data_IF_896861388072
#
_entry.id   IF_896861388072
#
_cell.length_a   1.000
_cell.length_b   1.000
_cell.length_c   1.000
_cell.angle_alpha   90.00
_cell.angle_beta   90.00
_cell.angle_gamma   90.00
#
_symmetry.space_group_name_H-M   'P 1'
#
loop_
_entity.id
_entity.type
_entity.pdbx_description
1 polymer ?
#
# COMPACT_ATOMS: atom_id res chain seq x y z
N UNK A 1 32.66 -14.83 20.09
CA UNK A 1 32.02 -13.64 19.23
C UNK A 1 31.73 -14.30 17.78
N UNK A 2 30.56 -14.23 17.77
CA UNK A 2 29.75 -14.76 16.58
C UNK A 2 30.43 -13.51 15.67
N UNK A 3 31.30 -13.50 14.72
CA UNK A 3 31.31 -12.66 13.62
C UNK A 3 30.16 -12.25 13.15
N UNK A 4 29.48 -11.00 12.65
CA UNK A 4 28.54 -10.64 12.36
C UNK A 4 28.67 -10.38 10.61
N UNK A 5 28.40 -11.39 10.36
CA UNK A 5 28.19 -11.89 8.69
C UNK A 5 27.51 -10.89 8.16
N UNK A 6 28.08 -9.57 7.31
CA UNK A 6 27.08 -8.62 6.12
C UNK A 6 26.04 -9.03 5.75
N UNK A 7 24.94 -8.39 5.30
CA UNK A 7 23.92 -9.51 4.38
C UNK A 7 24.63 -9.79 3.33
N UNK A 8 23.85 -10.95 2.71
CA UNK A 8 23.71 -11.06 1.65
C UNK A 8 22.99 -10.38 0.52
N UNK A 9 23.57 -10.35 -0.65
CA UNK A 9 22.90 -9.19 -1.56
C UNK A 9 22.52 -10.27 -2.66
N UNK A 10 20.65 -9.70 -2.59
CA UNK A 10 20.13 -10.32 -4.13
C UNK A 10 20.11 -9.46 -5.25
N UNK A 11 20.41 -9.31 -6.54
CA UNK A 11 20.16 -8.24 -7.54
C UNK A 11 19.27 -9.15 -8.65
N UNK A 12 18.13 -9.35 -8.59
CA UNK A 12 17.61 -10.38 -9.30
C UNK A 12 15.95 -10.68 -8.28
N UNK A 13 15.03 -10.52 -8.96
CA UNK A 13 13.29 -11.04 -7.89
C UNK A 13 13.40 -12.39 -7.84
N UNK A 14 14.44 -13.00 -8.65
CA UNK A 14 14.46 -14.89 -8.72
C UNK A 14 15.46 -14.96 -6.94
N UNK A 15 14.34 -14.57 -6.28
CA UNK A 15 15.21 -15.20 -4.41
C UNK A 15 14.88 -16.80 -4.54
N UNK A 16 15.65 -17.28 -3.48
CA UNK A 16 15.66 -18.75 -3.20
C UNK A 16 14.01 -19.08 -2.33
N UNK A 17 13.14 -19.85 -2.46
CA UNK A 17 11.66 -20.14 -2.03
C UNK A 17 11.73 -19.71 -0.34
N UNK A 18 13.30 -20.57 0.51
CA UNK A 18 13.56 -20.12 1.62
C UNK A 18 13.44 -18.89 2.33
N UNK A 19 14.10 -18.20 1.03
CA UNK A 19 14.14 -16.26 1.42
C UNK A 19 12.77 -15.81 1.84
N UNK A 20 12.16 -15.93 0.67
CA UNK A 20 10.54 -15.23 0.51
C UNK A 20 9.52 -15.59 1.23
N UNK A 21 9.88 -16.93 1.94
CA UNK A 21 9.09 -17.70 3.27
C UNK A 21 9.01 -17.09 4.39
N UNK A 22 11.04 -16.98 4.47
CA UNK A 22 11.15 -16.36 6.14
C UNK A 22 10.92 -14.90 5.53
N UNK A 23 11.07 -14.51 5.03
CA UNK A 23 10.56 -12.58 4.42
C UNK A 23 9.09 -12.97 5.01
N UNK A 24 8.35 -13.47 4.36
CA UNK A 24 7.01 -13.38 4.99
C UNK A 24 6.66 -13.57 6.30
N UNK A 25 7.05 -14.48 6.70
CA UNK A 25 7.03 -15.05 8.43
C UNK A 25 7.36 -13.64 9.07
N UNK A 26 8.61 -12.73 8.61
CA UNK A 26 9.59 -11.69 9.28
C UNK A 26 8.09 -10.70 9.32
N UNK A 27 7.91 -10.37 7.90
CA UNK A 27 6.31 -9.44 8.11
C UNK A 27 5.17 -9.57 9.23
N UNK A 28 5.07 -11.00 8.80
CA UNK A 28 4.19 -11.51 9.89
C UNK A 28 4.15 -11.30 11.44
N UNK A 29 5.22 -11.34 11.82
CA UNK A 29 5.97 -11.16 13.23
C UNK A 29 6.11 -10.08 13.70
N UNK A 30 6.34 -8.80 12.39
CA UNK A 30 6.82 -7.00 12.85
C UNK A 30 5.27 -6.65 13.04
N UNK A 31 5.20 -5.27 14.69
CA UNK A 31 3.82 -5.01 14.74
C UNK A 31 3.90 -4.08 13.77
N UNK A 32 4.66 -3.73 13.02
CA UNK A 32 4.55 -2.59 12.50
C UNK A 32 4.49 -3.38 10.28
N UNK A 33 4.25 -4.46 10.52
CA UNK A 33 4.30 -4.59 9.15
C UNK A 33 3.11 -4.86 8.42
N UNK A 34 3.52 -4.30 7.38
CA UNK A 34 2.16 -3.81 6.35
C UNK A 34 1.82 -5.03 5.07
N UNK A 35 0.97 -5.16 4.54
CA UNK A 35 1.16 -5.92 3.59
C UNK A 35 1.81 -5.56 2.24
N UNK A 36 1.98 -4.26 2.17
CA UNK A 36 3.18 -3.67 0.83
C UNK A 36 4.52 -3.75 1.24
N UNK A 37 4.90 -4.55 2.26
CA UNK A 37 6.09 -4.80 3.09
C UNK A 37 6.45 -6.43 2.38
N UNK A 38 5.58 -7.11 2.22
CA UNK A 38 5.29 -8.16 1.94
C UNK A 38 6.03 -8.75 0.24
N UNK A 39 7.00 -10.18 0.42
CA UNK A 39 7.42 -10.51 -0.86
C UNK A 39 6.22 -10.34 -1.65
N UNK A 40 5.05 -10.54 -2.12
CA UNK A 40 3.84 -10.58 -2.47
C UNK A 40 3.72 -9.56 -3.39
N UNK A 41 3.57 -8.56 -2.84
CA UNK A 41 3.59 -6.66 -3.26
C UNK A 41 5.29 -6.86 -3.49
N UNK A 42 6.31 -6.85 -3.00
CA UNK A 42 7.54 -6.08 -3.39
C UNK A 42 8.24 -6.83 -4.57
N UNK A 43 8.50 -8.15 -4.60
CA UNK A 43 8.87 -8.98 -6.48
C UNK A 43 7.71 -8.65 -7.39
N UNK A 44 6.05 -8.66 -6.97
CA UNK A 44 5.75 -8.05 -7.77
C UNK A 44 5.38 -6.79 -8.58
N UNK A 45 5.62 -5.66 -7.48
CA UNK A 45 5.80 -4.55 -8.34
C UNK A 45 7.11 -4.20 -9.26
N UNK A 46 8.61 -5.27 -8.45
CA UNK A 46 9.79 -5.38 -9.35
C UNK A 46 9.55 -5.56 -10.30
N UNK A 47 8.70 -7.12 -10.72
CA UNK A 47 8.65 -7.91 -11.89
C UNK A 47 7.93 -6.74 -13.09
N UNK A 48 7.10 -5.92 -12.57
CA UNK A 48 5.67 -4.98 -13.70
C UNK A 48 6.46 -3.90 -13.18
N UNK A 49 6.42 -2.59 -12.23
CA UNK A 49 6.44 -1.68 -12.32
C UNK A 49 8.64 -1.32 -12.63
N UNK A 50 9.25 -2.21 -11.77
CA UNK A 50 10.42 -1.76 -11.65
C UNK A 50 11.11 -2.02 -12.97
N UNK A 51 12.31 -1.86 -12.86
CA UNK A 51 13.61 -2.19 -13.74
C UNK A 51 13.25 -3.45 -14.89
N UNK A 52 12.86 -4.12 -14.16
CA UNK A 52 12.40 -5.51 -15.01
C UNK A 52 10.97 -5.64 -15.74
N UNK A 53 10.56 -4.88 -15.20
CA UNK A 53 9.04 -4.45 -16.17
C UNK A 53 8.97 -3.95 -17.68
N UNK A 54 7.99 -4.32 -18.47
CA UNK A 54 8.01 -3.28 -20.32
C UNK A 54 7.68 -1.91 -19.53
N UNK A 55 9.01 -1.16 -19.70
CA UNK A 55 9.00 0.37 -19.83
C UNK A 55 8.99 0.89 -18.93
N UNK A 56 9.93 -0.33 -17.26
CA UNK A 56 10.44 0.24 -16.51
C UNK A 56 11.89 1.15 -16.62
N UNK A 57 12.20 1.93 -15.64
CA UNK A 57 13.54 2.30 -15.60
C UNK A 57 14.52 1.89 -16.37
N UNK A 58 15.27 1.99 -17.37
CA UNK A 58 16.57 0.94 -17.89
C UNK A 58 17.93 1.21 -17.24
N UNK A 59 17.74 2.40 -16.31
CA UNK A 59 18.84 2.50 -15.11
C UNK A 59 18.48 2.26 -13.72
N UNK A 60 17.31 1.53 -13.71
CA UNK A 60 17.21 0.99 -12.05
C UNK A 60 17.59 -0.52 -12.15
N UNK A 61 18.01 -0.87 -10.67
CA UNK A 61 18.56 -1.46 -10.20
C UNK A 61 18.35 -1.99 -8.58
N UNK A 62 17.73 -3.18 -8.79
CA UNK A 62 17.17 -3.89 -7.46
C UNK A 62 18.33 -4.05 -6.40
N UNK A 63 18.37 -3.85 -5.01
CA UNK A 63 19.26 -4.63 -4.17
C UNK A 63 18.72 -5.45 -2.84
N UNK A 64 18.29 -6.57 -2.86
CA UNK A 64 17.51 -7.04 -1.98
C UNK A 64 18.58 -7.62 -0.79
N UNK A 65 19.02 -6.97 0.21
CA UNK A 65 19.75 -7.38 1.35
C UNK A 65 19.14 -8.68 2.71
N UNK A 66 19.83 -9.06 2.61
CA UNK A 66 19.38 -10.34 3.98
C UNK A 66 20.28 -10.66 4.86
N UNK A 67 20.26 -10.84 5.78
CA UNK A 67 20.57 -11.36 6.77
C UNK A 67 20.08 -12.31 7.38
N UNK A 68 20.71 -13.33 7.72
CA UNK A 68 20.27 -14.89 8.13
C UNK A 68 21.13 -15.05 9.26
N UNK A 69 20.82 -15.55 10.23
CA UNK A 69 21.01 -16.23 11.55
C UNK A 69 21.42 -17.60 11.35
N UNK A 70 21.85 -18.09 12.72
CA UNK A 70 21.89 -19.47 12.87
C UNK A 70 20.71 -20.86 12.32
N UNK A 71 21.37 -21.75 11.50
CA UNK A 71 20.69 -22.69 10.37
C UNK A 71 19.91 -22.00 9.35
N UNK A 72 20.55 -20.71 9.10
CA UNK A 72 19.96 -20.19 8.03
C UNK A 72 18.63 -19.38 7.67
N UNK A 73 18.03 -19.22 9.04
CA UNK A 73 16.30 -18.61 9.18
C UNK A 73 16.95 -16.99 8.66
N UNK A 74 15.99 -16.36 7.48
CA UNK A 74 16.15 -15.02 7.34
C UNK A 74 15.65 -14.51 9.07
N UNK A 75 16.44 -13.21 9.13
CA UNK A 75 16.21 -12.34 10.58
C UNK A 75 16.24 -10.97 9.68
N UNK A 76 16.14 -10.32 8.71
CA UNK A 76 16.19 -9.06 8.04
C UNK A 76 16.01 -9.54 6.58
N UNK A 77 15.44 -8.73 5.86
CA UNK A 77 15.29 -8.14 4.48
C UNK A 77 15.05 -6.90 4.03
N UNK A 78 16.08 -5.99 3.50
CA UNK A 78 15.89 -4.62 2.98
C UNK A 78 16.13 -4.17 1.43
N UNK A 79 14.83 -4.55 1.11
CA UNK A 79 14.36 -4.34 -0.17
C UNK A 79 15.06 -2.84 -0.99
N UNK A 80 15.76 -2.77 -1.60
CA UNK A 80 16.25 -1.43 -1.79
C UNK A 80 16.05 -1.04 -3.65
N UNK A 81 15.98 -0.25 -4.27
CA UNK A 81 15.78 0.51 -5.58
C UNK A 81 16.95 1.44 -5.87
N UNK A 82 17.92 1.29 -6.53
CA UNK A 82 18.40 2.65 -7.13
C UNK A 82 18.00 3.19 -8.29
N UNK A 83 16.91 4.08 -8.70
CA UNK A 83 16.45 5.06 -9.70
C UNK A 83 16.98 6.80 -9.47
N UNK A 84 16.03 6.97 -10.53
CA UNK A 84 16.36 8.47 -10.93
C UNK A 84 15.14 9.07 -10.30
N UNK A 85 14.74 9.98 -9.18
CA UNK A 85 13.63 10.98 -8.92
C UNK A 85 13.83 11.90 -9.68
N UNK A 86 12.14 12.66 -9.95
CA UNK A 86 12.63 13.91 -11.06
C UNK A 86 12.39 14.74 -10.61
N UNK A 87 13.44 15.71 -10.68
CA UNK A 87 13.63 17.12 -10.07
C UNK A 87 12.45 18.16 -10.35
N UNK A 88 12.03 18.09 -11.68
CA UNK A 88 10.95 18.94 -12.80
C UNK A 88 10.18 18.08 -13.24
N UNK A 89 8.62 18.46 -13.37
CA UNK A 89 7.46 17.57 -14.10
C UNK A 89 7.93 17.79 -15.59
N UNK A 90 8.57 18.92 -15.93
CA UNK A 90 8.72 19.32 -17.58
C UNK A 90 10.32 19.17 -17.98
N UNK A 91 11.19 19.08 -16.97
CA UNK A 91 12.24 19.07 -17.27
C UNK A 91 13.01 17.69 -17.49
N UNK A 92 13.71 17.16 -17.85
CA UNK A 92 14.52 15.71 -18.20
C UNK A 92 15.64 15.57 -17.38
N UNK A 93 15.57 16.14 -15.63
CA UNK A 93 16.45 16.69 -14.17
C UNK A 93 15.86 15.64 -13.45
N UNK A 94 16.63 14.22 -13.46
CA UNK A 94 16.11 13.66 -12.04
C UNK A 94 17.46 13.44 -11.18
N UNK A 95 17.13 13.45 -10.08
CA UNK A 95 18.07 13.23 -8.99
C UNK A 95 18.59 11.28 -8.57
N UNK A 96 19.58 11.03 -8.93
CA UNK A 96 20.01 9.53 -8.64
C UNK A 96 19.36 9.20 -7.06
N UNK A 97 19.04 8.46 -6.43
CA UNK A 97 18.29 8.07 -5.52
C UNK A 97 18.30 6.93 -5.14
N UNK A 98 18.64 6.15 -3.59
CA UNK A 98 18.04 4.90 -3.50
C UNK A 98 16.89 4.77 -2.61
N UNK A 99 15.78 3.98 -3.10
CA UNK A 99 14.70 3.87 -2.19
C UNK A 99 14.26 2.88 -1.83
N UNK A 100 13.30 2.23 -1.07
CA UNK A 100 12.39 0.97 -0.56
C UNK A 100 11.34 0.82 -2.13
N UNK A 101 12.34 -0.56 -2.48
CA UNK A 101 11.66 -1.03 -3.79
C UNK A 101 9.94 -1.46 -3.33
N UNK A 102 9.29 -1.52 -4.04
CA UNK A 102 7.83 -1.68 -4.17
C UNK A 102 7.49 0.05 -3.39
N UNK A 103 7.84 1.04 -3.30
CA UNK A 103 7.13 2.09 -3.21
C UNK A 103 7.21 2.77 -4.40
N UNK A 104 6.57 4.03 -4.54
CA UNK A 104 6.14 4.84 -5.71
C UNK A 104 5.26 4.40 -6.15
N UNK A 105 5.30 4.45 -7.79
CA UNK A 105 4.72 4.03 -8.62
C UNK A 105 3.29 3.03 -8.29
N UNK A 106 2.29 2.77 -7.75
CA UNK A 106 1.27 1.88 -7.79
C UNK A 106 0.79 1.83 -6.04
N UNK A 107 0.93 3.15 -5.21
CA UNK A 107 0.84 3.18 -4.23
C UNK A 107 0.55 2.80 -3.38
N UNK A 108 2.20 2.36 -3.13
CA UNK A 108 2.14 1.86 -1.61
C UNK A 108 1.94 2.80 -0.83
N UNK A 109 1.63 1.56 0.63
CA UNK A 109 1.42 3.08 1.98
C UNK A 109 2.37 2.06 2.59
N UNK A 110 2.52 2.83 4.23
CA UNK A 110 2.58 1.98 5.43
C UNK A 110 4.18 0.90 4.85
N UNK A 111 5.02 1.76 4.16
CA UNK A 111 6.22 1.29 3.34
C UNK A 111 7.59 0.98 4.62
N UNK A 112 8.28 0.12 4.36
CA UNK A 112 9.54 -0.33 5.42
C UNK A 112 9.70 -1.74 4.98
N UNK A 113 10.85 -1.83 6.26
CA UNK A 113 12.03 -2.89 5.95
C UNK A 113 11.78 -3.46 7.02
N UNK A 114 11.75 -4.96 7.01
CA UNK A 114 11.37 -6.24 8.06
C UNK A 114 13.05 -6.69 8.83
N UNK A 115 12.85 -6.45 10.32
CA UNK A 115 13.90 -7.04 10.90
C UNK A 115 13.47 -7.15 12.18
N UNK A 116 14.29 -8.39 12.58
CA UNK A 116 14.60 -8.69 14.02
C UNK A 116 14.87 -7.56 15.04
N UNK A 117 14.31 -7.32 16.04
CA UNK A 117 15.01 -6.90 16.72
C UNK A 117 16.74 -6.57 17.13
N UNK A 118 17.57 -7.67 16.97
CA UNK A 118 18.79 -7.54 17.30
C UNK A 118 19.50 -7.18 15.94
N UNK A 119 18.91 -7.18 14.61
CA UNK A 119 19.03 -7.13 13.45
C UNK A 119 18.89 -5.53 12.71
N UNK A 120 17.89 -4.56 13.76
CA UNK A 120 17.48 -3.40 13.61
C UNK A 120 18.72 -2.92 13.87
N UNK A 121 19.63 -2.65 13.98
CA UNK A 121 20.97 -1.78 14.29
C UNK A 121 21.44 -2.25 13.27
N UNK A 122 22.32 -2.99 12.28
CA UNK A 122 22.78 -3.54 11.23
C UNK A 122 21.90 -3.25 10.40
N UNK A 123 21.07 -3.26 10.50
CA UNK A 123 20.12 -2.64 8.63
C UNK A 123 20.00 -1.08 8.86
N UNK A 124 20.04 -0.36 9.87
CA UNK A 124 20.45 1.09 9.91
C UNK A 124 21.78 1.67 9.36
N UNK A 125 22.64 0.45 10.17
CA UNK A 125 24.25 0.77 9.48
C UNK A 125 24.50 0.98 8.00
N UNK A 126 23.59 -0.38 7.82
CA UNK A 126 23.53 -0.80 6.17
C UNK A 126 22.79 0.81 5.38
N UNK A 127 21.86 1.06 5.74
CA UNK A 127 20.87 2.00 5.16
C UNK A 127 21.91 3.64 5.36
N UNK A 128 22.89 3.69 6.48
CA UNK A 128 23.77 4.41 6.65
C UNK A 128 24.63 4.73 5.43
N UNK A 129 25.40 3.41 5.12
CA UNK A 129 26.35 3.15 4.54
C UNK A 129 25.77 3.64 2.65
N UNK A 130 24.67 2.94 2.43
CA UNK A 130 24.08 3.73 0.80
C UNK A 130 23.84 5.56 1.23
N UNK A 131 23.20 6.13 2.41
CA UNK A 131 23.07 7.44 2.54
C UNK A 131 24.52 7.77 2.24
N UNK A 132 25.46 7.20 2.36
CA UNK A 132 26.63 8.19 2.34
C UNK A 132 27.22 7.96 0.86
N UNK A 133 27.23 6.98 -0.18
CA UNK A 133 27.10 7.25 -1.50
C UNK A 133 25.66 7.83 -2.51
N UNK A 134 24.63 7.65 -1.73
CA UNK A 134 23.83 8.20 -2.92
C UNK A 134 22.69 8.84 -2.05
N UNK A 135 21.74 9.66 -2.56
CA UNK A 135 20.37 10.64 -1.64
C UNK A 135 19.93 8.96 -1.40
N UNK A 136 19.29 8.82 -0.19
CA UNK A 136 18.38 8.09 0.08
C UNK A 136 17.02 8.84 0.72
N UNK A 137 15.79 8.67 -0.34
CA UNK A 137 14.41 8.34 -0.44
C UNK A 137 14.13 7.63 0.27
N UNK A 138 13.44 7.81 1.18
CA UNK A 138 12.40 7.15 1.86
C UNK A 138 10.83 7.57 1.86
N UNK A 139 10.13 7.16 0.53
CA UNK A 139 8.64 7.21 0.87
C UNK A 139 7.90 6.92 1.86
N UNK A 140 6.58 7.59 2.13
CA UNK A 140 5.35 6.90 2.94
C UNK A 140 5.97 5.08 3.85
N UNK A 141 7.22 5.62 4.56
CA UNK A 141 7.58 4.74 5.77
C UNK A 141 7.04 5.19 7.23
N UNK A 142 6.43 4.04 7.58
CA UNK A 142 5.56 3.55 8.40
C UNK A 142 6.46 4.19 10.00
N UNK A 143 5.86 4.90 10.49
CA UNK A 143 6.43 5.71 11.72
C UNK A 143 7.18 4.34 12.74
N UNK A 144 7.15 3.30 12.68
CA UNK A 144 7.28 2.05 13.57
C UNK A 144 9.07 1.89 12.77
N UNK A 145 9.29 2.31 11.60
CA UNK A 145 10.69 2.18 11.24
C UNK A 145 11.52 3.83 11.69
N UNK A 146 11.12 4.45 12.19
CA UNK A 146 12.20 5.63 12.39
C UNK A 146 13.96 5.49 13.02
N UNK A 147 13.78 4.42 14.21
CA UNK A 147 15.24 3.66 14.17
C UNK A 147 15.84 3.41 13.41
N UNK A 148 15.63 3.03 11.73
CA UNK A 148 16.51 2.37 11.20
C UNK A 148 17.00 3.53 10.46
N UNK A 149 16.65 4.75 10.54
CA UNK A 149 16.52 5.78 9.55
C UNK A 149 18.24 6.77 10.00
N UNK A 150 19.19 6.32 8.86
CA UNK A 150 20.36 7.18 9.19
C UNK A 150 21.06 8.14 9.89
N UNK A 151 21.66 8.93 10.55
CA UNK A 151 21.86 9.86 10.87
C UNK A 151 21.65 11.16 9.55
N UNK A 152 20.86 12.04 9.86
CA UNK A 152 21.29 13.59 9.08
C UNK A 152 19.80 13.22 8.23
N UNK A 153 18.69 11.90 8.53
CA UNK A 153 17.60 12.09 8.13
C UNK A 153 16.68 13.03 7.95
N UNK A 154 15.62 13.70 6.90
CA UNK A 154 14.77 14.73 7.24
C UNK A 154 13.87 13.96 7.01
N UNK A 155 12.65 14.39 7.39
CA UNK A 155 11.18 14.54 7.45
C UNK A 155 10.75 15.30 6.37
N UNK A 156 10.83 15.04 5.13
CA UNK A 156 10.15 16.26 4.55
C UNK A 156 8.93 16.16 3.71
N UNK A 157 7.83 14.83 3.94
CA UNK A 157 6.30 14.57 3.67
C UNK A 157 6.03 14.03 4.72
N UNK A 158 4.42 14.40 5.19
CA UNK A 158 3.35 13.51 5.79
C UNK A 158 2.25 12.58 5.13
N UNK A 159 1.70 11.97 5.35
CA UNK A 159 0.33 11.22 4.76
C UNK A 159 -0.52 10.56 5.58
N UNK A 160 -1.79 11.40 5.44
CA UNK A 160 -2.54 11.02 6.91
C UNK A 160 -3.24 9.56 5.98
N UNK A 161 -3.00 8.37 6.70
CA UNK A 161 -3.84 6.83 6.67
C UNK A 161 -4.73 6.41 7.64
N UNK A 162 -5.91 6.73 7.69
CA UNK A 162 -7.29 7.13 8.46
C UNK A 162 -7.67 5.68 8.60
N UNK A 163 -7.86 4.81 9.87
CA UNK A 163 -7.84 3.60 10.19
C UNK A 163 -9.59 3.49 11.08
N UNK A 164 -10.43 2.45 11.20
CA UNK A 164 -11.07 2.09 11.95
C UNK A 164 -10.55 1.31 13.24
N UNK A 165 -10.90 1.59 14.33
CA UNK A 165 -11.21 -0.22 14.99
C UNK A 165 -12.22 -0.52 14.96
N UNK A 166 -12.23 -1.87 14.51
CA UNK A 166 -13.20 -2.78 14.82
C UNK A 166 -13.18 -3.88 15.69
N UNK A 167 -12.56 -3.65 16.67
CA UNK A 167 -12.73 -4.19 18.03
C UNK A 167 -14.00 -4.27 18.85
N UNK A 168 -14.91 -3.37 18.55
CA UNK A 168 -16.40 -2.81 19.13
C UNK A 168 -17.24 -3.81 18.21
N UNK A 169 -16.92 -4.28 16.96
CA UNK A 169 -18.08 -4.44 16.11
C UNK A 169 -18.44 -3.75 15.26
N UNK A 170 -18.99 -3.85 14.05
CA UNK A 170 -19.81 -2.63 13.00
C UNK A 170 -20.91 -2.14 13.95
N UNK A 171 -21.65 -2.44 14.86
CA UNK A 171 -22.75 -1.29 14.94
C UNK A 171 -22.33 -0.37 16.32
N UNK A 172 -20.79 -0.84 16.29
CA UNK A 172 -20.10 0.16 17.47
C UNK A 172 -19.89 1.38 16.90
N UNK A 173 -19.59 1.23 15.38
CA UNK A 173 -19.11 2.60 14.16
C UNK A 173 -19.59 3.72 13.63
N UNK A 174 -19.78 5.17 13.96
CA UNK A 174 -20.38 5.85 13.01
C UNK A 174 -21.56 6.14 14.02
N UNK A 175 -21.66 7.79 14.06
CA UNK A 175 -22.97 8.33 14.70
C UNK A 175 -24.06 7.56 14.64
N UNK A 176 -24.89 7.62 15.43
CA UNK A 176 -26.51 6.71 15.43
C UNK A 176 -26.85 7.60 13.67
N UNK A 177 -26.85 8.59 13.36
CA UNK A 177 -27.88 9.18 12.57
C UNK A 177 -26.80 8.49 11.20
N UNK A 178 -25.72 8.36 11.20
CA UNK A 178 -25.11 7.80 10.67
C UNK A 178 -26.07 6.31 9.89
N UNK A 179 -25.88 5.42 10.78
CA UNK A 179 -25.94 4.21 11.05
C UNK A 179 -27.67 4.27 10.51
N UNK A 180 -28.56 5.12 11.09
CA UNK A 180 -29.94 5.03 10.64
C UNK A 180 -29.88 5.01 8.85
N UNK A 181 -28.62 6.52 8.51
CA UNK A 181 -28.45 6.14 6.72
C UNK A 181 -28.21 4.99 6.21
N UNK A 182 -27.15 4.28 6.80
CA UNK A 182 -26.57 2.96 6.00
C UNK A 182 -27.82 1.67 6.18
N UNK A 183 -28.81 1.69 6.98
CA UNK A 183 -30.11 0.92 7.12
C UNK A 183 -30.88 1.65 6.42
N UNK A 184 -30.81 2.77 5.93
CA UNK A 184 -31.83 3.35 4.74
C UNK A 184 -31.40 3.22 3.10
N UNK A 185 -29.99 3.24 3.24
CA UNK A 185 -29.15 3.12 2.19
C UNK A 185 -29.52 1.28 1.72
N UNK A 186 -29.34 0.60 2.61
CA UNK A 186 -29.10 -1.05 2.50
C UNK A 186 -30.42 -1.51 1.81
N UNK A 187 -31.59 -1.02 2.89
CA UNK A 187 -33.43 -1.25 2.33
C UNK A 187 -33.24 -0.71 1.15
N UNK A 188 -32.70 0.08 0.50
CA UNK A 188 -33.07 0.44 -0.72
C UNK A 188 -32.40 0.23 -2.18
N UNK A 189 -31.25 -0.61 -1.53
CA UNK A 189 -30.55 -1.01 -2.59
C UNK A 189 -30.85 -2.58 -2.65
N UNK A 190 -31.25 -3.10 -1.57
CA UNK A 190 -31.99 -4.51 -1.58
C UNK A 190 -33.77 -4.63 -2.37
N UNK A 191 -34.21 -3.47 -2.21
CA UNK A 191 -35.57 -3.12 -3.00
C UNK A 191 -35.14 -3.22 -4.65
N UNK A 192 -34.00 -2.48 -5.02
CA UNK A 192 -33.39 -2.38 -6.51
C UNK A 192 -32.66 -3.50 -6.63
N UNK A 193 -32.93 -4.82 -6.17
CA UNK A 193 -32.66 -5.87 -6.33
C UNK A 193 -31.27 -6.08 -6.30
N UNK A 194 -30.38 -5.44 -5.12
CA UNK A 194 -28.82 -5.30 -5.13
C UNK A 194 -28.39 -6.11 -3.66
N UNK A 195 -28.01 -7.23 -4.14
CA UNK A 195 -27.25 -7.69 -2.55
C UNK A 195 -25.63 -7.43 -2.68
N UNK A 196 -24.65 -8.17 -1.84
CA UNK A 196 -23.02 -8.31 -0.90
C UNK A 196 -22.72 -9.52 -1.05
N UNK A 197 -21.53 -9.55 -1.04
CA UNK A 197 -20.54 -10.94 -1.29
C UNK A 197 -19.18 -10.48 -1.01
N UNK A 198 -18.60 -11.25 -0.22
CA UNK A 198 -17.33 -10.83 0.63
C UNK A 198 -16.65 -11.84 -0.05
N UNK A 199 -15.38 -11.63 -0.99
CA UNK A 199 -15.00 -12.79 -1.21
C UNK A 199 -13.13 -12.71 -0.87
N UNK A 200 -13.14 -13.60 0.04
CA UNK A 200 -12.00 -13.79 0.87
C UNK A 200 -10.36 -14.07 -0.55
N UNK A 201 -9.68 -14.03 0.15
CA UNK A 201 -7.81 -14.03 -0.08
C UNK A 201 -7.94 -15.31 -1.71
N UNK A 202 -8.55 -16.31 -1.06
CA UNK A 202 -8.53 -18.07 -1.48
C UNK A 202 -9.38 -18.16 -2.41
N UNK A 203 -10.28 -17.26 -2.86
CA UNK A 203 -11.23 -17.38 -3.79
C UNK A 203 -11.68 -15.60 -4.57
N UNK A 204 -10.43 -15.10 -4.59
CA UNK A 204 -9.78 -14.24 -4.99
C UNK A 204 -9.33 -14.68 -6.52
N UNK A 205 -9.65 -14.09 -7.98
CA UNK A 205 -9.25 -14.71 -8.95
C UNK A 205 -9.13 -13.15 -9.72
N UNK A 206 -8.77 -13.44 -11.03
CA UNK A 206 -8.30 -12.14 -12.01
C UNK A 206 -9.70 -11.33 -13.09
N UNK A 207 -10.80 -12.46 -12.74
CA UNK A 207 -11.82 -11.73 -13.44
C UNK A 207 -12.48 -11.00 -12.62
N UNK A 208 -11.91 -10.68 -11.45
CA UNK A 208 -12.63 -9.88 -10.59
C UNK A 208 -11.55 -8.31 -10.63
N UNK A 209 -10.48 -8.87 -10.96
CA UNK A 209 -9.58 -7.42 -11.10
C UNK A 209 -10.31 -6.84 -12.22
N UNK A 210 -10.45 -7.39 -13.37
CA UNK A 210 -10.78 -6.67 -14.58
C UNK A 210 -12.07 -6.19 -14.23
N UNK A 211 -13.04 -6.47 -13.28
CA UNK A 211 -14.30 -6.02 -12.60
C UNK A 211 -13.81 -4.92 -11.87
N UNK A 212 -12.94 -4.75 -11.14
CA UNK A 212 -12.79 -3.58 -10.61
C UNK A 212 -12.22 -2.41 -11.27
N UNK A 213 -11.42 -3.03 -12.41
CA UNK A 213 -10.73 -1.94 -13.65
C UNK A 213 -11.69 -1.17 -14.47
N UNK A 214 -12.99 -2.06 -14.99
CA UNK A 214 -14.20 -1.33 -15.33
C UNK A 214 -14.66 -0.54 -14.57
N UNK A 215 -15.41 -1.02 -13.29
CA UNK A 215 -16.36 0.01 -12.59
C UNK A 215 -15.52 1.03 -12.25
N UNK A 216 -14.36 1.24 -11.64
CA UNK A 216 -13.45 2.31 -11.09
C UNK A 216 -13.23 3.07 -12.62
N UNK A 217 -13.08 2.83 -14.03
CA UNK A 217 -12.85 3.62 -15.52
C UNK A 217 -14.20 4.14 -15.46
N UNK A 218 -15.30 3.56 -14.84
CA UNK A 218 -16.60 3.72 -15.38
C UNK A 218 -16.76 4.93 -14.39
N UNK A 219 -16.93 4.56 -13.08
CA UNK A 219 -16.74 6.12 -11.82
C UNK A 219 -15.91 7.37 -12.44
N UNK A 220 -14.27 7.12 -12.59
CA UNK A 220 -13.93 7.88 -13.01
C UNK A 220 -14.33 9.02 -13.98
N UNK A 221 -14.56 8.40 -15.22
CA UNK A 221 -15.19 8.74 -16.59
C UNK A 221 -16.58 9.72 -16.41
N UNK A 222 -17.34 9.30 -15.29
CA UNK A 222 -18.33 9.75 -14.51
C UNK A 222 -18.08 11.48 -13.88
N UNK A 223 -16.72 11.65 -13.47
CA UNK A 223 -16.68 12.26 -12.51
C UNK A 223 -15.31 13.66 -13.54
N UNK A 224 -15.14 13.31 -14.64
CA UNK A 224 -14.38 13.65 -15.91
C UNK A 224 -12.94 13.88 -15.43
N UNK A 225 -12.69 12.48 -14.72
CA UNK A 225 -11.41 12.39 -14.51
C UNK A 225 -10.82 10.87 -14.87
N UNK A 226 -9.52 10.93 -15.67
CA UNK A 226 -8.85 9.86 -15.97
C UNK A 226 -8.69 8.36 -15.28
N UNK A 227 -8.77 7.90 -15.94
CA UNK A 227 -8.50 6.09 -14.98
C UNK A 227 -6.90 6.34 -14.18
N UNK A 228 -6.97 5.52 -12.87
CA UNK A 228 -5.56 5.83 -12.51
C UNK A 228 -4.69 4.47 -12.78
N UNK A 229 -5.86 3.54 -13.01
CA UNK A 229 -4.81 2.20 -13.80
C UNK A 229 -4.68 2.14 -15.04
N UNK A 230 -3.47 2.23 -15.75
CA UNK A 230 -2.98 1.71 -16.56
C UNK A 230 -2.59 0.65 -16.27
N UNK A 231 -2.40 -0.61 -18.06
CA UNK A 231 -2.11 -1.72 -17.92
C UNK A 231 -1.29 -2.43 -17.16
N UNK A 232 0.31 -1.43 -16.67
CA UNK A 232 0.93 -2.10 -15.79
C UNK A 232 0.52 -2.06 -14.47
N UNK A 233 -0.28 -1.33 -14.17
CA UNK A 233 -0.93 -1.28 -12.60
C UNK A 233 -1.65 -2.41 -12.78
N UNK A 234 -2.58 -2.92 -13.90
CA UNK A 234 -3.21 -3.92 -14.09
C UNK A 234 -2.48 -5.05 -14.06
N UNK A 235 -1.02 -5.25 -14.45
CA UNK A 235 -0.17 -6.32 -14.62
C UNK A 235 0.55 -6.74 -13.09
N UNK A 236 0.82 -5.06 -12.29
CA UNK A 236 0.98 -5.27 -10.94
C UNK A 236 0.41 -5.83 -10.19
N UNK A 237 -1.04 -6.07 -10.35
CA UNK A 237 -2.27 -6.63 -9.58
C UNK A 237 -2.40 -7.89 -10.01
N UNK A 238 -1.98 -8.44 -10.65
CA UNK A 238 -2.52 -9.47 -11.29
C UNK A 238 -1.58 -10.50 -10.93
N UNK A 239 -0.41 -10.04 -11.01
CA UNK A 239 1.16 -10.50 -10.47
C UNK A 239 1.07 -10.83 -8.79
N UNK A 240 0.51 -10.05 -8.58
CA UNK A 240 0.01 -10.03 -6.71
C UNK A 240 -1.18 -11.12 -6.26
N UNK A 241 -1.90 -11.05 -7.58
CA UNK A 241 -3.48 -12.12 -7.05
C UNK A 241 -2.45 -13.52 -7.61
N UNK A 242 -1.58 -13.86 -8.23
CA UNK A 242 -1.07 -15.36 -8.72
C UNK A 242 0.27 -15.56 -7.40
N UNK A 243 0.67 -14.40 -6.86
CA UNK A 243 1.59 -14.56 -5.44
C UNK A 243 0.71 -14.88 -4.63
N UNK A 244 -0.01 -14.43 -4.61
CA UNK A 244 -0.82 -14.59 -3.01
C UNK A 244 -1.45 -15.97 -2.85
N UNK A 245 -2.15 -16.63 -4.28
CA UNK A 245 -2.57 -17.68 -4.27
C UNK A 245 -1.52 -18.76 -4.38
N UNK A 246 0.02 -18.84 -5.17
CA UNK A 246 1.00 -19.90 -4.76
C UNK A 246 1.46 -19.86 -3.52
N UNK A 247 1.24 -18.49 -2.30
CA UNK A 247 1.52 -18.49 -1.28
C UNK A 247 0.83 -19.35 -0.19
N UNK A 248 -0.36 -19.43 -0.56
CA UNK A 248 -1.75 -20.28 0.01
C UNK A 248 -1.88 -19.91 1.56
N UNK A 249 -1.66 -18.81 1.91
CA UNK A 249 -1.40 -18.00 3.44
C UNK A 249 -3.11 -17.73 3.75
N UNK A 250 -3.61 -17.73 2.62
CA UNK A 250 -4.85 -16.97 3.18
C UNK A 250 -5.14 -15.22 3.19
N UNK A 251 -3.63 -14.90 2.79
CA UNK A 251 -3.86 -13.50 3.06
C UNK A 251 -3.35 -12.58 1.49
N UNK A 252 -4.03 -11.60 1.59
CA UNK A 252 -4.00 -10.81 -0.17
C UNK A 252 -5.03 -9.95 -0.32
N UNK A 253 -5.16 -10.29 -1.73
CA UNK A 253 -6.52 -9.32 -1.94
C UNK A 253 -7.57 -10.31 -2.09
N UNK A 254 -8.75 -9.36 -1.82
CA UNK A 254 -10.25 -9.88 -1.41
C UNK A 254 -11.05 -8.57 -1.53
N UNK A 255 -12.17 -9.06 -2.00
CA UNK A 255 -13.09 -7.85 -2.60
C UNK A 255 -14.34 -7.85 -1.29
N UNK A 256 -15.40 -6.75 -1.66
CA UNK A 256 -16.53 -6.80 -1.47
C UNK A 256 -17.05 -6.89 -3.16
N UNK A 257 -18.18 -7.27 -3.28
CA UNK A 257 -19.00 -7.10 -4.70
C UNK A 257 -20.31 -6.18 -3.86
N UNK A 258 -20.82 -5.91 -4.47
CA UNK A 258 -22.55 -5.57 -5.44
C UNK A 258 -22.77 -6.06 -6.44
N UNK A 259 -23.74 -7.42 -6.05
CA UNK A 259 -24.31 -7.59 -7.30
C UNK A 259 -25.76 -7.42 -7.59
N UNK A 260 -26.42 -7.43 -8.67
CA UNK A 260 -27.58 -6.94 -9.64
C UNK A 260 -28.18 -8.04 -10.26
N UNK A 261 -28.43 -9.42 -9.79
CA UNK A 261 -28.78 -10.37 -10.44
C UNK A 261 -27.13 -11.27 -10.62
N UNK A 262 -26.80 -11.61 -12.22
CA UNK A 262 -25.48 -11.98 -12.30
C UNK A 262 -24.41 -10.84 -12.38
N UNK A 263 -24.79 -9.49 -13.01
CA UNK A 263 -24.06 -8.37 -12.71
C UNK A 263 -23.17 -7.63 -11.55
N UNK A 264 -22.24 -7.91 -11.48
CA UNK A 264 -21.41 -6.99 -10.61
C UNK A 264 -21.32 -5.24 -10.82
N UNK A 265 -22.68 -4.57 -9.88
CA UNK A 265 -22.52 -3.20 -10.20
C UNK A 265 -21.31 -2.30 -9.09
N UNK A 266 -21.11 -3.08 -7.90
CA UNK A 266 -20.27 -2.56 -7.49
C UNK A 266 -19.29 -3.01 -6.63
N UNK A 267 -17.80 -2.99 -6.24
CA UNK A 267 -16.77 -3.34 -5.93
C UNK A 267 -15.79 -2.77 -5.08
N UNK A 268 -15.78 -3.31 -4.20
CA UNK A 268 -14.40 -2.61 -3.44
C UNK A 268 -13.32 -3.32 -2.93
N UNK A 269 -12.37 -3.28 -3.34
CA UNK A 269 -10.87 -3.97 -3.31
C UNK A 269 -9.88 -3.49 -2.77
N UNK A 270 -9.03 -4.45 -1.91
CA UNK A 270 -7.92 -4.40 -0.70
C UNK A 270 -7.43 -5.48 -0.49
N UNK A 271 -6.21 -5.60 0.25
CA UNK A 271 -6.20 -6.73 1.04
C UNK A 271 -5.91 -7.04 2.50
N UNK A 272 -6.27 -8.56 2.44
CA UNK A 272 -6.20 -8.86 3.83
C UNK A 272 -4.92 -9.37 4.57
N UNK A 273 -4.50 -8.46 5.61
CA UNK A 273 -2.79 -9.07 6.41
C UNK A 273 -3.20 -8.63 7.41
N UNK A 274 -3.03 -10.15 8.23
CA UNK A 274 -3.12 -10.19 9.65
C UNK A 274 -4.57 -9.60 9.89
N UNK A 275 -4.30 -8.66 11.12
CA UNK A 275 -5.85 -8.57 11.55
C UNK A 275 -6.85 -6.86 10.66
N UNK A 276 -5.62 -7.05 9.21
CA UNK A 276 -6.03 -5.87 9.16
C UNK A 276 -6.78 -5.84 7.46
N UNK A 277 -7.78 -5.03 7.60
CA UNK A 277 -8.05 -5.24 5.85
C UNK A 277 -7.27 -3.52 5.33
N UNK A 278 -6.78 -3.39 4.08
CA UNK A 278 -6.45 -2.47 3.59
C UNK A 278 -7.62 -2.11 2.39
N UNK A 279 -8.29 -0.96 2.29
CA UNK A 279 -9.17 -0.41 1.55
C UNK A 279 -8.20 0.05 0.18
N UNK A 280 -8.18 -0.51 -0.91
CA UNK A 280 -7.09 -0.46 -1.88
C UNK A 280 -7.73 0.60 -3.08
N UNK A 281 -9.26 -0.01 -3.57
CA UNK A 281 -9.55 0.75 -4.68
C UNK A 281 -11.31 0.26 -4.49
N UNK A 282 -11.63 1.15 -5.24
CA UNK A 282 -13.28 0.66 -4.98
C UNK A 282 -13.77 1.49 -6.30
N UNK A 283 -15.09 0.82 -7.02
CA UNK A 283 -15.08 1.33 -8.13
C UNK A 283 -17.00 0.77 -8.15
N UNK A 284 -18.06 1.46 -9.05
CA UNK A 284 -19.67 1.46 -8.78
C UNK A 284 -19.90 1.83 -10.47
N UNK A 285 -21.13 1.30 -11.03
CA UNK A 285 -22.22 1.84 -11.69
C UNK A 285 -22.62 3.00 -11.06
N UNK A 286 -22.59 4.41 -12.00
CA UNK A 286 -23.09 5.65 -11.85
C UNK A 286 -24.41 5.45 -11.66
N UNK A 287 -25.04 4.99 -12.62
CA UNK A 287 -26.39 4.95 -12.62
C UNK A 287 -27.24 4.45 -11.04
N UNK A 288 -26.84 4.08 -10.26
CA UNK A 288 -27.12 3.57 -8.68
C UNK A 288 -26.32 4.72 -7.56
N UNK A 289 -25.81 5.86 -8.39
CA UNK A 289 -25.31 7.48 -7.56
C UNK A 289 -26.23 7.39 -6.17
N UNK A 290 -27.52 7.28 -6.70
CA UNK A 290 -28.65 8.30 -6.07
C UNK A 290 -29.39 7.08 -4.86
N UNK A 291 -29.00 6.27 -5.21
CA UNK A 291 -29.07 4.87 -4.16
C UNK A 291 -27.98 4.67 -2.76
N UNK A 292 -26.65 5.68 -3.02
CA UNK A 292 -25.42 5.81 -1.91
C UNK A 292 -24.80 4.51 -2.25
N UNK A 293 -24.94 3.87 -3.29
CA UNK A 293 -23.95 2.62 -4.00
C UNK A 293 -22.65 2.44 -3.06
N UNK A 294 -21.88 3.78 -3.66
CA UNK A 294 -19.98 3.64 -2.90
C UNK A 294 -20.51 3.53 -1.20
N UNK A 295 -21.52 4.48 -0.74
CA UNK A 295 -21.38 4.32 0.56
C UNK A 295 -21.89 3.32 1.08
N UNK A 296 -22.11 2.02 0.83
CA UNK A 296 -22.96 0.93 1.06
C UNK A 296 -21.44 -0.32 1.15
N UNK A 297 -21.32 0.25 -0.44
CA UNK A 297 -19.93 -0.76 -0.65
C UNK A 297 -19.18 -0.76 0.67
N UNK A 298 -18.65 0.26 1.22
CA UNK A 298 -17.67 0.81 2.25
C UNK A 298 -18.39 0.37 3.17
N UNK A 299 -19.79 0.51 3.44
CA UNK A 299 -19.76 0.10 4.60
C UNK A 299 -20.29 -1.59 5.04
N UNK A 300 -20.54 -2.22 4.33
CA UNK A 300 -20.81 -3.56 3.68
C UNK A 300 -19.39 -4.41 4.29
N UNK A 301 -18.00 -4.12 3.32
CA UNK A 301 -17.40 -4.05 3.62
C UNK A 301 -16.65 -3.82 4.85
N UNK A 302 -16.83 -2.78 5.38
CA UNK A 302 -16.46 -2.80 7.09
C UNK A 302 -17.27 -3.91 7.77
N UNK A 303 -18.58 -3.91 7.40
CA UNK A 303 -19.28 -4.95 8.14
C UNK A 303 -18.61 -6.27 7.69
N UNK A 304 -18.59 -6.54 7.07
CA UNK A 304 -17.12 -7.93 6.77
C UNK A 304 -16.42 -8.09 7.14
N UNK A 305 -15.52 -7.21 7.14
CA UNK A 305 -14.28 -7.30 7.79
C UNK A 305 -14.48 -7.71 9.03
N UNK A 306 -15.60 -6.88 10.38
CA UNK A 306 -15.75 -7.03 11.25
C UNK A 306 -16.04 -8.28 11.98
N UNK A 307 -16.62 -8.89 11.26
CA UNK A 307 -17.89 -10.32 11.05
C UNK A 307 -16.56 -11.34 10.82
N UNK A 308 -15.34 -11.19 9.74
CA UNK A 308 -14.18 -12.30 9.79
C UNK A 308 -13.12 -11.62 10.75
N UNK A 309 -13.55 -11.39 12.31
CA UNK A 309 -12.60 -11.11 13.10
C UNK A 309 -11.77 -10.16 12.99
N UNK A 310 -11.45 -9.30 12.38
CA UNK A 310 -10.11 -8.31 11.88
C UNK A 310 -10.73 -7.49 12.78
N UNK A 311 -9.29 -6.32 13.27
CA UNK A 311 -9.72 -5.46 14.22
C UNK A 311 -9.05 -3.77 13.49
N UNK A 312 -9.05 -4.06 12.19
CA UNK A 312 -8.71 -2.39 11.78
C UNK A 312 -9.21 -2.57 10.40
N UNK A 313 -10.04 -1.68 9.95
CA UNK A 313 -10.00 -1.37 8.51
C UNK A 313 -9.46 0.25 8.05
N UNK A 314 -8.48 -0.13 7.17
CA UNK A 314 -7.34 0.94 7.14
C UNK A 314 -7.53 1.51 5.38
N UNK A 315 -8.34 2.38 5.59
CA UNK A 315 -8.34 3.33 4.64
C UNK A 315 -7.64 3.88 3.61
N UNK A 316 -6.16 3.71 4.04
CA UNK A 316 -5.01 3.80 3.25
C UNK A 316 -5.06 5.38 2.89
N UNK A 317 -3.73 6.09 2.47
CA UNK A 317 -3.91 7.34 2.30
C UNK A 317 -5.35 8.05 1.66
N UNK A 318 -4.98 9.58 2.49
CA UNK A 318 -6.32 10.50 2.06
C UNK A 318 -6.96 11.22 3.10
N UNK A 319 -7.28 12.10 3.16
CA UNK A 319 -8.16 12.89 4.16
C UNK A 319 -10.03 12.88 3.67
N UNK A 320 -10.19 12.28 2.49
CA UNK A 320 -11.70 12.27 2.44
C UNK A 320 -12.59 12.08 3.64
N UNK A 321 -13.51 13.25 3.11
CA UNK A 321 -14.50 13.32 4.68
C UNK A 321 -15.47 11.93 4.78
N UNK A 322 -15.50 11.32 4.13
CA UNK A 322 -16.56 9.95 4.15
C UNK A 322 -15.53 9.39 4.90
N UNK A 323 -14.41 8.87 5.09
CA UNK A 323 -13.31 8.14 5.98
C UNK A 323 -13.82 8.52 6.95
N UNK A 324 -14.25 9.42 7.57
CA UNK A 324 -14.24 9.81 9.06
C UNK A 324 -15.47 9.57 9.60
N UNK A 325 -16.63 9.45 8.46
CA UNK A 325 -17.84 8.75 9.09
C UNK A 325 -17.80 7.50 9.48
N UNK A 326 -16.83 6.41 9.78
CA UNK A 326 -16.05 5.42 10.07
C UNK A 326 -15.69 5.35 10.99
N UNK A 327 -15.73 6.79 11.90
CA UNK A 327 -14.83 7.15 13.10
C UNK A 327 -13.35 6.74 12.86
N UNK A 328 -12.96 7.14 11.79
CA UNK A 328 -11.45 6.76 10.85
C UNK A 328 -10.64 7.37 11.74
N UNK A 329 -9.82 7.34 12.70
CA UNK A 329 -8.83 8.33 13.05
C UNK A 329 -7.22 8.22 12.13
N UNK A 330 -6.43 8.94 11.96
CA UNK A 330 -5.64 9.53 10.91
C UNK A 330 -4.61 8.72 12.05
N UNK A 331 -3.71 7.73 11.34
CA UNK A 331 -2.49 7.21 11.33
C UNK A 331 -1.73 7.88 10.14
N UNK A 332 -0.33 8.20 10.00
CA UNK A 332 0.60 9.24 9.23
C UNK A 332 1.65 8.33 8.98
N UNK A 333 2.21 8.06 7.27
CA UNK A 333 2.96 7.60 6.76
C UNK A 333 3.77 8.78 6.64
N UNK A 334 5.17 8.59 7.11
CA UNK A 334 6.40 9.63 6.87
C UNK A 334 7.38 9.56 5.45
N UNK A 335 7.29 10.43 4.78
CA UNK A 335 8.54 10.18 3.83
C UNK A 335 9.51 11.06 4.29
N UNK A 336 10.87 10.08 4.36
CA UNK A 336 12.47 10.88 4.88
C UNK A 336 13.20 11.04 4.18
N UNK A 337 14.26 12.11 3.80
CA UNK A 337 15.36 11.98 2.87
C UNK A 337 16.34 12.21 3.57
N UNK A 338 17.24 11.36 3.16
CA UNK A 338 18.76 12.19 3.46
C UNK A 338 19.79 12.35 1.71
N UNK A 339 20.01 13.68 2.04
CA UNK A 339 20.52 14.57 0.68
C UNK A 339 21.73 14.45 0.52
N UNK A 340 21.92 13.80 -0.64
CA UNK A 340 23.83 13.90 -1.27
C UNK A 340 24.32 14.74 -2.27
N UNK A 341 24.65 15.68 -1.91
CA UNK A 341 25.27 16.20 -3.79
C UNK A 341 24.22 17.32 -3.70
N UNK A 342 24.59 18.24 -4.41
CA UNK A 342 23.29 19.24 -5.17
C UNK A 342 22.15 18.81 -5.80
N UNK A 343 22.16 17.58 -6.35
CA UNK A 343 20.94 16.87 -6.74
C UNK A 343 20.18 16.81 -5.64
N UNK A 344 20.66 15.91 -4.36
CA UNK A 344 19.66 15.79 -3.50
C UNK A 344 19.01 16.50 -2.58
N UNK A 345 20.21 17.62 -2.68
CA UNK A 345 19.53 19.35 -1.46
C UNK A 345 18.12 19.75 -2.94
N UNK A 346 18.49 19.65 -4.07
CA UNK A 346 17.09 20.41 -4.71
C UNK A 346 16.11 19.77 -4.52
N UNK A 347 16.48 18.17 -4.76
CA UNK A 347 15.54 17.01 -4.23
C UNK A 347 14.28 17.15 -2.65
N UNK A 348 15.23 17.88 -1.53
CA UNK A 348 14.55 17.97 -0.54
C UNK A 348 13.90 19.56 -0.46
N UNK A 349 14.35 20.76 -1.63
CA UNK A 349 13.65 21.52 -1.84
C UNK A 349 12.58 21.31 -2.29
N UNK A 350 12.65 20.47 -3.30
CA UNK A 350 11.05 20.47 -4.32
C UNK A 350 10.13 19.64 -3.15
N UNK A 351 10.56 18.83 -2.46
CA UNK A 351 9.42 18.08 -1.15
C UNK A 351 9.07 19.35 -0.41
N UNK A 352 9.51 20.18 -0.19
CA UNK A 352 9.26 20.62 1.30
C UNK A 352 8.35 21.92 0.57
N UNK A 353 8.68 22.22 -0.56
CA UNK A 353 7.60 23.33 -1.59
C UNK A 353 6.58 22.74 -1.59
N UNK A 354 6.64 21.51 -1.70
CA UNK A 354 5.23 20.31 -2.59
C UNK A 354 4.11 21.04 -1.17
N UNK A 355 4.55 20.03 0.02
CA UNK A 355 4.34 19.72 1.20
C UNK A 355 3.80 21.19 1.68
N UNK A 356 4.58 22.58 2.10
CA UNK A 356 3.87 23.80 2.11
C UNK A 356 2.89 24.35 1.52
N UNK A 357 2.84 23.72 -0.09
CA UNK A 357 1.45 23.93 -1.11
C UNK A 357 0.45 23.47 -0.44
N UNK A 358 0.60 21.82 0.35
CA UNK A 358 -0.36 21.15 0.53
C UNK A 358 -1.17 21.62 1.89
N UNK A 359 -0.32 22.04 2.42
CA UNK A 359 -0.58 23.11 3.59
C UNK A 359 -1.62 23.85 4.11
N UNK A 360 -1.49 24.66 2.87
CA UNK A 360 -2.06 25.85 2.39
C UNK A 360 -3.80 25.38 2.53
N UNK A 361 -4.82 25.79 2.93
CA UNK A 361 -6.36 25.22 2.48
C UNK A 361 -6.44 25.80 1.56
N UNK A 362 -6.83 25.10 0.43
CA UNK A 362 -7.69 26.15 -0.56
C UNK A 362 -8.65 26.81 0.10
N UNK A 363 -8.78 27.75 0.03
CA UNK A 363 -9.61 29.19 0.77
C UNK A 363 -10.72 28.78 -1.13
N UNK A 364 -11.99 28.86 0.13
CA UNK A 364 -12.83 28.60 -1.56
C UNK A 364 -13.23 27.99 -2.52
N UNK A 365 -14.23 26.68 -1.71
CA UNK A 365 -15.23 26.06 -2.56
C UNK A 365 -15.79 25.47 -1.94
#
# INVERSE_FOLDING_TARGET
MVTAQGPEIHRTPGLPAAVVDGWRELVAADPSGSWFMTPEWVLSWWETLGAGGPGGDPGGAAEIAVWRGPAGRVEAVVPLLRTGERLHPRLPLSAPVVTALGSGPGAADHCGFVALPERRAQVGEFLAARARRSTLWLPDLDPGQRDLLPPGARRVAQAACPRTDLSGGFDAIGSRQFRANLRRYGRKLAAAGVTFRWVPPKEADPELLDTVLRLHGVRRAAMGRPTTFDDRRRALHARVLERSAAAGTGQGPAFLLAERGERVVGVLYGFHWGPVFAYYQIGWEPELAELRLGTAVIAEAVRACAEQGLTTFDFLRGTEPYKYRFDAVDRFDESWLVPRGGSGALLGLKHRLKERRRAVPAEGE
#
